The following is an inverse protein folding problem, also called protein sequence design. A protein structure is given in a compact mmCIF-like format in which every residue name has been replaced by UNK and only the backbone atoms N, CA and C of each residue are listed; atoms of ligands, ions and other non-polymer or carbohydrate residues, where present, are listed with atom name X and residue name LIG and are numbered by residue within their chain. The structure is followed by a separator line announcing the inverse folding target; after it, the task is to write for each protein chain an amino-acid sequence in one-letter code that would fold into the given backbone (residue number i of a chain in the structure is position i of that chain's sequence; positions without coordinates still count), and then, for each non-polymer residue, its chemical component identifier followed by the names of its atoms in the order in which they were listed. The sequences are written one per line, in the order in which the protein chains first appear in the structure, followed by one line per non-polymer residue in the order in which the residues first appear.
data_IF_731081375007
#
_entry.id   IF_731081375007
#
_cell.length_a   1.000
_cell.length_b   1.000
_cell.length_c   1.000
_cell.angle_alpha   90.00
_cell.angle_beta   90.00
_cell.angle_gamma   90.00
#
_symmetry.space_group_name_H-M   'P 1'
#
loop_
_entity.id
_entity.type
_entity.pdbx_description
1 polymer ?
#
# COMPACT_ATOMS: atom_id res chain seq x y z
N UNK A 1 23.73 -11.16 32.20
CA UNK A 1 23.30 -11.23 33.83
C UNK A 1 23.02 -12.89 34.59
N UNK A 2 23.41 -14.29 33.49
CA UNK A 2 23.27 -15.15 33.95
C UNK A 2 24.64 -15.80 34.28
N UNK A 3 25.80 -15.47 34.10
CA UNK A 3 26.74 -16.29 34.84
C UNK A 3 27.61 -16.28 36.44
N UNK A 4 26.93 -15.34 36.91
CA UNK A 4 27.27 -15.29 38.19
C UNK A 4 26.37 -16.23 39.34
N UNK A 5 25.44 -16.62 38.46
CA UNK A 5 24.55 -17.23 39.28
C UNK A 5 24.74 -19.24 39.33
N UNK A 6 25.58 -19.42 38.06
CA UNK A 6 25.86 -20.91 38.30
C UNK A 6 26.71 -20.82 39.26
N UNK A 7 28.08 -20.48 39.33
CA UNK A 7 29.33 -20.48 40.27
C UNK A 7 28.96 -20.73 41.71
N UNK A 8 27.75 -19.71 42.09
CA UNK A 8 27.23 -19.96 43.54
C UNK A 8 26.70 -21.18 44.21
N UNK A 9 26.13 -21.83 43.04
CA UNK A 9 25.81 -23.70 43.70
C UNK A 9 27.39 -24.32 43.49
N UNK A 10 28.07 -24.07 43.46
CA UNK A 10 29.28 -24.64 43.44
C UNK A 10 30.56 -24.25 44.90
N UNK A 11 31.53 -25.03 45.49
CA UNK A 11 32.69 -24.66 46.21
C UNK A 11 33.60 -25.26 45.01
N UNK A 12 34.51 -24.44 44.84
CA UNK A 12 35.91 -24.40 43.84
C UNK A 12 37.08 -24.94 44.96
N UNK A 13 37.64 -26.38 44.24
CA UNK A 13 39.00 -26.83 45.28
C UNK A 13 39.82 -26.33 44.54
N UNK A 14 41.07 -26.27 45.47
CA UNK A 14 42.48 -25.73 45.23
C UNK A 14 43.18 -25.98 44.09
N UNK A 15 42.48 -27.33 43.39
CA UNK A 15 43.26 -28.62 42.13
C UNK A 15 42.29 -27.85 41.01
N UNK A 16 41.31 -26.46 41.26
CA UNK A 16 40.13 -25.98 39.75
C UNK A 16 39.19 -26.77 39.58
N UNK A 17 39.31 -28.16 40.49
CA UNK A 17 37.98 -28.97 40.95
C UNK A 17 36.84 -28.02 41.40
N UNK A 18 35.41 -28.73 41.28
CA UNK A 18 34.13 -27.86 41.64
C UNK A 18 33.19 -28.82 42.55
N UNK A 19 33.38 -28.62 43.76
CA UNK A 19 32.34 -29.26 44.23
C UNK A 19 30.87 -28.99 43.99
N UNK A 20 29.55 -30.11 43.60
CA UNK A 20 28.21 -29.14 43.70
C UNK A 20 27.65 -29.44 44.87
N UNK A 21 27.12 -28.36 45.46
CA UNK A 21 26.12 -27.87 46.62
C UNK A 21 25.09 -28.86 46.62
N UNK A 22 24.23 -29.18 45.81
CA UNK A 22 23.64 -29.81 45.82
C UNK A 22 23.27 -31.26 45.84
N UNK A 23 24.58 -31.79 45.03
CA UNK A 23 24.57 -33.13 45.19
C UNK A 23 25.56 -33.50 45.49
N UNK A 24 26.58 -32.98 45.41
CA UNK A 24 28.01 -33.00 46.44
C UNK A 24 29.06 -33.69 46.04
N UNK A 25 28.44 -34.22 44.13
CA UNK A 25 29.66 -34.18 43.11
C UNK A 25 30.48 -33.46 42.80
N UNK A 26 32.12 -34.17 43.07
CA UNK A 26 32.65 -33.20 42.13
C UNK A 26 33.37 -33.36 41.00
N UNK A 27 33.27 -32.03 40.37
CA UNK A 27 33.54 -31.75 38.94
C UNK A 27 35.35 -31.77 38.66
N UNK A 28 36.32 -32.30 37.74
CA UNK A 28 37.11 -31.79 37.21
C UNK A 28 38.00 -30.97 36.95
N UNK A 29 36.67 -29.94 36.85
CA UNK A 29 37.15 -28.51 35.86
C UNK A 29 35.91 -27.60 36.87
N UNK A 30 36.69 -26.32 37.36
CA UNK A 30 35.54 -25.31 37.88
C UNK A 30 35.10 -24.48 36.38
N UNK A 31 35.60 -24.66 35.84
CA UNK A 31 34.83 -23.85 34.12
C UNK A 31 33.33 -24.11 34.21
N UNK A 32 32.77 -22.53 33.94
CA UNK A 32 31.49 -22.14 34.04
C UNK A 32 30.36 -23.10 32.96
N UNK A 33 31.26 -23.48 31.96
CA UNK A 33 30.62 -24.51 30.99
C UNK A 33 30.06 -26.03 31.59
N UNK A 34 30.90 -26.27 32.21
CA UNK A 34 31.11 -27.28 32.84
C UNK A 34 30.01 -28.13 34.35
N UNK A 35 30.42 -26.47 34.70
CA UNK A 35 29.10 -26.19 36.06
C UNK A 35 27.69 -26.06 35.32
N UNK A 36 27.86 -25.55 34.41
CA UNK A 36 26.49 -25.05 33.82
C UNK A 36 25.80 -26.46 33.35
N UNK A 37 26.05 -27.40 32.32
CA UNK A 37 26.06 -28.54 32.03
C UNK A 37 25.51 -29.73 33.37
N UNK A 38 26.36 -29.65 34.66
CA UNK A 38 26.25 -30.16 35.20
C UNK A 38 24.84 -29.67 36.15
N UNK A 39 24.45 -29.04 36.06
CA UNK A 39 23.27 -28.49 36.43
C UNK A 39 21.87 -28.73 35.99
N UNK A 40 22.19 -28.23 34.29
CA UNK A 40 21.55 -28.85 33.32
C UNK A 40 20.74 -30.28 33.18
N UNK A 41 21.51 -31.12 33.61
CA UNK A 41 21.64 -32.29 33.20
C UNK A 41 21.29 -33.37 34.42
N UNK A 42 21.85 -32.85 35.78
CA UNK A 42 21.52 -33.10 37.23
C UNK A 42 20.48 -32.82 37.87
N UNK A 43 20.14 -31.57 37.91
CA UNK A 43 19.54 -30.63 38.58
C UNK A 43 18.52 -29.84 38.06
N UNK A 44 17.62 -30.45 36.76
CA UNK A 44 16.93 -29.53 35.84
C UNK A 44 15.57 -28.55 36.58
N UNK A 45 15.40 -29.02 37.79
CA UNK A 45 14.35 -28.04 38.16
C UNK A 45 14.70 -27.27 39.11
N UNK A 46 15.81 -27.17 39.84
CA UNK A 46 17.15 -26.08 40.48
C UNK A 46 17.15 -25.44 39.56
N UNK A 47 18.27 -25.76 38.23
CA UNK A 47 18.20 -24.90 37.25
C UNK A 47 17.35 -24.12 36.36
N UNK A 48 15.99 -24.79 36.09
CA UNK A 48 15.13 -24.46 36.02
C UNK A 48 14.45 -22.90 36.96
N UNK A 49 14.69 -23.12 37.84
CA UNK A 49 14.01 -22.11 39.20
C UNK A 49 15.21 -20.93 38.71
N UNK A 50 16.67 -21.59 38.79
CA UNK A 50 17.47 -20.22 39.03
C UNK A 50 17.46 -19.66 37.48
N UNK A 51 16.90 -19.76 36.11
CA UNK A 51 16.61 -19.37 35.40
C UNK A 51 15.17 -18.67 35.01
N UNK A 52 14.36 -19.01 35.64
CA UNK A 52 13.05 -18.80 35.43
C UNK A 52 13.00 -16.60 35.98
N UNK A 53 12.62 -16.14 34.85
CA UNK A 53 12.85 -15.00 34.89
C UNK A 53 11.50 -14.29 35.70
N UNK A 54 11.99 -13.66 37.26
CA UNK A 54 10.74 -13.46 38.08
C UNK A 54 10.03 -12.87 36.99
N UNK A 55 8.19 -12.98 37.57
CA UNK A 55 7.33 -12.36 36.48
C UNK A 55 7.40 -11.14 36.18
N UNK A 56 6.94 -10.62 35.36
CA UNK A 56 7.10 -8.98 35.70
C UNK A 56 6.36 -8.24 36.46
N UNK A 57 7.11 -7.67 37.27
CA UNK A 57 6.65 -6.62 38.51
C UNK A 57 5.29 -6.09 37.83
N UNK A 58 4.06 -6.26 37.48
CA UNK A 58 2.93 -5.23 37.17
C UNK A 58 3.39 -3.51 36.95
N UNK A 59 3.79 -3.01 36.07
CA UNK A 59 4.03 -1.25 36.23
C UNK A 59 2.93 -0.55 36.11
N UNK A 60 2.81 -0.03 37.32
CA UNK A 60 2.14 1.01 37.87
C UNK A 60 1.58 1.76 36.71
N UNK A 61 0.39 1.53 35.57
CA UNK A 61 0.26 2.90 34.03
C UNK A 61 -0.39 3.90 35.07
N UNK A 62 0.44 4.76 34.22
CA UNK A 62 -0.56 6.07 34.61
C UNK A 62 -1.82 6.50 33.40
N UNK A 63 -3.29 6.67 33.44
CA UNK A 63 -3.88 6.73 32.71
C UNK A 63 -3.48 8.28 31.79
N UNK A 64 -3.78 7.77 30.17
CA UNK A 64 -3.85 9.17 29.48
C UNK A 64 -5.60 9.36 29.02
N UNK A 65 -5.63 10.63 28.56
CA UNK A 65 -7.16 10.80 28.22
C UNK A 65 -6.09 11.63 26.69
N UNK A 66 -6.94 10.31 25.54
CA UNK A 66 -6.54 10.80 24.20
C UNK A 66 -7.49 11.39 23.49
N UNK A 67 -7.69 12.31 22.53
CA UNK A 67 -8.40 13.17 22.04
C UNK A 67 -8.61 12.20 20.38
N UNK A 68 -9.45 11.32 19.77
CA UNK A 68 -9.55 10.48 19.06
C UNK A 68 -10.95 9.60 18.97
N UNK A 69 -11.30 9.60 17.48
CA UNK A 69 -12.22 8.49 17.17
C UNK A 69 -11.96 7.51 16.22
N UNK A 70 -12.84 6.91 15.37
CA UNK A 70 -12.81 6.02 14.64
C UNK A 70 -11.88 5.99 13.25
N UNK A 71 -12.63 7.53 13.05
CA UNK A 71 -12.46 7.64 11.63
C UNK A 71 -10.62 8.43 11.76
N UNK A 72 -10.52 9.24 12.52
CA UNK A 72 -9.25 10.08 12.69
C UNK A 72 -8.43 8.65 12.55
N UNK A 73 -8.50 7.53 13.68
CA UNK A 73 -7.79 6.42 14.00
C UNK A 73 -7.28 5.83 12.31
N UNK A 74 -8.33 5.68 11.41
CA UNK A 74 -8.48 4.66 10.14
C UNK A 74 -7.59 5.94 9.17
N UNK A 75 -7.62 6.95 9.18
CA UNK A 75 -7.41 8.18 8.24
C UNK A 75 -5.92 8.13 8.64
N UNK A 76 -5.10 8.04 9.54
CA UNK A 76 -3.81 8.28 10.41
C UNK A 76 -3.00 6.65 9.81
N UNK A 77 -4.46 5.47 9.88
CA UNK A 77 -3.46 4.00 9.61
C UNK A 77 -3.02 4.34 8.11
N UNK A 78 -3.63 4.85 7.24
CA UNK A 78 -3.86 5.22 5.61
C UNK A 78 -2.83 6.01 5.52
N UNK A 79 -2.68 7.00 6.37
CA UNK A 79 -1.59 8.40 5.72
C UNK A 79 -0.28 7.23 6.35
N UNK A 80 -0.06 6.38 7.68
CA UNK A 80 0.98 5.56 7.49
C UNK A 80 1.42 5.34 6.68
N UNK A 81 0.62 4.33 5.87
CA UNK A 81 1.21 3.95 4.39
C UNK A 81 1.14 4.38 3.59
N UNK A 82 0.25 5.50 3.11
CA UNK A 82 0.23 6.17 1.59
C UNK A 82 0.89 7.51 1.83
N UNK A 83 0.97 8.04 2.83
CA UNK A 83 2.42 9.10 2.93
C UNK A 83 3.75 8.68 3.71
N UNK A 84 3.67 8.27 4.67
CA UNK A 84 4.79 7.86 5.41
C UNK A 84 5.55 7.05 4.37
N UNK A 85 4.92 6.26 3.70
CA UNK A 85 5.72 4.95 3.36
C UNK A 85 5.62 3.50 3.71
N UNK A 86 5.38 3.47 5.08
CA UNK A 86 5.28 2.61 5.56
C UNK A 86 4.50 0.85 5.13
N UNK A 87 5.25 -0.08 5.08
CA UNK A 87 4.53 -1.31 4.39
C UNK A 87 3.44 -1.93 5.33
N UNK A 88 2.28 -2.50 4.62
CA UNK A 88 1.07 -2.65 5.15
C UNK A 88 1.48 -3.64 6.20
N UNK A 89 2.55 -4.28 6.32
CA UNK A 89 2.92 -5.20 7.36
C UNK A 89 3.39 -4.63 8.88
N UNK A 90 3.44 -3.60 8.85
CA UNK A 90 3.34 -2.50 10.16
C UNK A 90 2.69 -2.49 11.07
N UNK A 91 1.05 -2.81 10.62
CA UNK A 91 0.12 -2.71 11.73
C UNK A 91 0.38 -4.19 12.45
N UNK A 92 0.58 -5.21 12.08
CA UNK A 92 0.92 -6.72 12.80
C UNK A 92 2.77 -6.30 13.38
N UNK A 93 3.19 -5.57 13.54
CA UNK A 93 4.29 -5.13 14.02
C UNK A 93 4.67 -5.24 15.95
N UNK A 94 5.16 -6.18 16.58
CA UNK A 94 4.45 -6.19 18.22
C UNK A 94 4.97 -4.78 18.97
N UNK A 95 5.74 -4.37 18.10
CA UNK A 95 5.78 -2.47 19.03
C UNK A 95 4.83 -2.00 18.90
N UNK A 96 4.19 -1.83 17.74
CA UNK A 96 2.85 -0.81 16.96
C UNK A 96 1.61 -1.85 17.21
N UNK A 97 1.46 -3.44 17.33
CA UNK A 97 0.48 -3.39 18.22
C UNK A 97 0.51 -3.21 20.07
N UNK A 98 1.72 -3.02 20.94
CA UNK A 98 1.49 -2.31 21.94
C UNK A 98 1.01 -1.40 22.67
N UNK A 99 1.18 -0.15 21.37
CA UNK A 99 0.20 1.07 21.09
C UNK A 99 -1.06 0.59 20.71
N UNK A 100 -0.98 0.47 19.46
CA UNK A 100 -2.43 0.48 18.68
C UNK A 100 -3.66 -0.25 19.48
N UNK A 101 -3.36 -1.47 20.30
CA UNK A 101 -4.31 -2.26 21.13
C UNK A 101 -5.05 -1.43 22.13
N UNK A 102 -4.05 -0.50 22.84
CA UNK A 102 -4.85 0.47 23.65
C UNK A 102 -6.02 1.19 22.90
N UNK A 103 -5.20 1.60 21.83
CA UNK A 103 -6.23 2.90 21.42
C UNK A 103 -7.54 2.53 20.52
N UNK A 104 -7.20 0.87 20.42
CA UNK A 104 -8.42 -0.08 19.45
C UNK A 104 -9.77 -0.34 20.62
N UNK A 105 -9.16 -0.92 21.68
CA UNK A 105 -9.54 -1.00 23.00
C UNK A 105 -10.59 0.25 23.59
N UNK A 106 -9.85 1.68 23.21
CA UNK A 106 -10.24 2.67 24.12
C UNK A 106 -11.26 3.06 23.04
N UNK A 107 -11.51 2.54 21.20
CA UNK A 107 -12.83 2.78 20.60
C UNK A 107 -13.16 2.29 20.56
N UNK A 108 -13.13 0.43 20.65
CA UNK A 108 -14.38 -0.56 21.02
C UNK A 108 -14.53 -0.70 19.37
N UNK A 109 -12.89 -1.05 18.52
CA UNK A 109 -13.02 -0.89 17.03
C UNK A 109 -12.32 -2.62 17.20
N UNK A 110 -12.26 -3.42 15.79
CA UNK A 110 -11.60 -4.61 15.44
C UNK A 110 -10.02 -3.92 15.64
N UNK A 111 -8.79 -5.09 15.87
CA UNK A 111 -7.94 -5.01 15.64
C UNK A 111 -7.04 -4.79 14.34
N UNK A 112 -6.45 -3.42 14.49
CA UNK A 112 -6.31 -3.05 12.81
C UNK A 112 -4.97 -4.01 12.01
N UNK A 113 -4.93 -4.19 11.11
CA UNK A 113 -4.74 -5.42 10.18
C UNK A 113 -4.52 -5.04 8.86
N UNK A 114 -3.00 -5.48 8.33
CA UNK A 114 -2.95 -5.33 6.61
C UNK A 114 -4.29 -5.03 5.93
N UNK A 115 -5.02 -6.30 5.91
CA UNK A 115 -6.73 -6.31 4.91
C UNK A 115 -7.51 -5.22 5.46
N UNK A 116 -7.34 -5.51 6.61
CA UNK A 116 -8.77 -3.90 6.80
C UNK A 116 -7.78 -2.51 6.88
N UNK A 117 -7.02 -2.11 6.84
CA UNK A 117 -6.28 -0.87 6.32
C UNK A 117 -6.15 -1.36 4.88
N UNK A 118 -5.97 -2.22 3.78
CA UNK A 118 -6.15 -2.39 2.48
C UNK A 118 -7.17 -2.07 1.87
N UNK A 119 -8.61 -2.29 2.52
CA UNK A 119 -9.87 -1.99 1.72
C UNK A 119 -10.13 -0.62 2.23
N UNK A 120 -9.57 0.13 3.62
CA UNK A 120 -9.72 1.61 3.80
C UNK A 120 -8.70 2.24 2.47
N UNK A 121 -8.08 2.10 1.96
CA UNK A 121 -6.98 2.30 1.39
C UNK A 121 -7.60 2.53 0.02
N UNK A 122 -7.96 1.02 -0.31
CA UNK A 122 -8.78 1.19 -1.72
C UNK A 122 -10.29 1.95 -1.34
N UNK A 123 -11.20 2.29 -0.51
CA UNK A 123 -12.26 2.66 -0.34
C UNK A 123 -11.56 4.20 -0.93
N UNK A 124 -10.67 5.12 0.03
CA UNK A 124 -9.95 6.52 -0.31
C UNK A 124 -9.62 6.76 -1.43
N UNK A 125 -9.03 5.88 -2.29
CA UNK A 125 -8.71 5.50 -3.47
C UNK A 125 -9.82 5.76 -4.82
N UNK A 126 -10.76 5.22 -4.34
CA UNK A 126 -12.16 5.28 -5.27
C UNK A 126 -13.07 6.71 -4.68
N UNK A 127 -12.74 7.25 -3.63
CA UNK A 127 -13.11 8.56 -3.51
C UNK A 127 -12.58 9.75 -4.07
N UNK A 128 -10.85 9.78 -3.94
CA UNK A 128 -10.02 10.52 -4.91
C UNK A 128 -10.26 9.99 -5.93
N UNK A 129 -10.59 9.27 -6.67
CA UNK A 129 -11.02 8.83 -8.23
C UNK A 129 -12.12 9.81 -8.65
N UNK A 130 -12.92 9.50 -7.59
CA UNK A 130 -14.41 10.32 -8.17
C UNK A 130 -14.23 11.44 -8.19
N UNK A 131 -13.22 12.39 -6.49
CA UNK A 131 -13.31 13.01 -6.85
C UNK A 131 -12.32 13.84 -8.79
N UNK A 132 -11.23 13.48 -8.83
CA UNK A 132 -10.52 13.49 -10.05
C UNK A 132 -11.70 13.40 -11.15
N UNK A 133 -12.05 12.90 -11.44
CA UNK A 133 -12.98 12.30 -12.39
C UNK A 133 -14.15 13.64 -12.31
N UNK A 134 -15.06 14.33 -11.43
CA UNK A 134 -15.40 15.61 -11.13
C UNK A 134 -14.83 16.52 -11.68
N UNK A 135 -13.38 17.02 -11.28
CA UNK A 135 -12.06 17.70 -11.40
C UNK A 135 -12.05 17.83 -13.30
N UNK A 136 -11.80 16.47 -14.00
CA UNK A 136 -11.85 16.53 -15.69
C UNK A 136 -12.78 16.72 -16.35
N UNK A 137 -14.28 16.64 -15.63
CA UNK A 137 -15.34 16.31 -16.58
C UNK A 137 -15.73 17.86 -17.54
N UNK A 138 -15.91 17.27 -18.60
CA UNK A 138 -15.95 18.56 -19.87
C UNK A 138 -14.69 19.42 -20.22
N UNK A 139 -13.68 19.04 -19.17
CA UNK A 139 -12.00 19.39 -20.06
C UNK A 139 -11.73 19.04 -20.68
N UNK A 140 -10.90 19.73 -21.67
CA UNK A 140 -9.63 19.60 -22.63
C UNK A 140 -8.63 19.03 -21.46
N UNK A 141 -7.31 18.00 -22.07
CA UNK A 141 -6.67 17.30 -21.30
C UNK A 141 -5.27 17.34 -21.85
N UNK A 142 -4.44 17.24 -21.31
CA UNK A 142 -3.05 16.51 -22.24
C UNK A 142 -2.80 15.33 -21.16
N UNK A 143 -2.09 14.60 -21.56
CA UNK A 143 -1.64 13.37 -20.87
C UNK A 143 0.29 13.21 -20.74
N UNK A 144 0.55 13.29 -19.46
CA UNK A 144 1.81 13.02 -19.80
C UNK A 144 2.50 11.69 -18.99
N UNK A 145 2.95 10.49 -20.05
CA UNK A 145 3.56 9.25 -20.01
C UNK A 145 4.95 9.44 -19.78
N UNK A 146 5.65 9.13 -18.70
CA UNK A 146 7.00 8.67 -17.71
C UNK A 146 7.25 7.52 -17.75
N UNK A 147 8.36 6.86 -18.20
CA UNK A 147 8.52 6.06 -17.79
C UNK A 147 10.08 5.73 -16.92
N UNK A 148 9.85 4.99 -16.06
CA UNK A 148 10.93 4.71 -14.88
C UNK A 148 11.47 3.24 -14.78
N UNK A 149 12.43 2.70 -15.35
CA UNK A 149 12.87 1.63 -15.29
C UNK A 149 14.31 1.23 -13.71
N UNK A 150 13.76 0.25 -13.37
CA UNK A 150 14.91 -0.08 -12.19
C UNK A 150 14.94 -1.95 -11.91
N UNK A 151 16.33 -2.37 -12.05
CA UNK A 151 16.22 -3.53 -11.96
C UNK A 151 15.40 -4.50 -12.47
N UNK A 152 15.57 -4.52 -13.43
CA UNK A 152 14.48 -5.45 -14.41
C UNK A 152 12.89 -4.72 -14.12
N UNK A 153 12.72 -3.97 -13.27
CA UNK A 153 11.20 -3.79 -14.00
C UNK A 153 11.19 -2.00 -14.03
N UNK A 154 9.90 -1.97 -14.97
CA UNK A 154 9.52 -0.61 -15.36
C UNK A 154 8.25 -0.24 -15.34
N UNK A 155 8.16 1.06 -14.62
CA UNK A 155 6.94 1.62 -14.71
C UNK A 155 6.22 2.52 -15.21
N UNK A 156 5.66 2.74 -15.70
CA UNK A 156 4.68 3.30 -16.74
C UNK A 156 3.77 4.42 -15.59
N UNK A 157 4.13 5.79 -15.59
CA UNK A 157 3.43 7.13 -15.01
C UNK A 157 3.15 7.67 -16.11
N UNK A 158 1.36 7.61 -15.44
CA UNK A 158 0.49 8.77 -16.13
C UNK A 158 -0.16 9.67 -15.36
N UNK A 159 0.33 11.00 -15.72
CA UNK A 159 -0.40 12.38 -15.35
C UNK A 159 -1.48 12.92 -16.40
N UNK A 160 -2.15 13.72 -15.77
CA UNK A 160 -3.46 14.53 -16.48
C UNK A 160 -2.83 15.80 -16.41
N UNK A 161 -2.78 16.65 -17.21
CA UNK A 161 -2.53 17.99 -17.28
C UNK A 161 -3.79 18.56 -17.53
N UNK A 162 -4.40 19.44 -16.81
CA UNK A 162 -5.55 20.81 -17.55
C UNK A 162 -5.63 21.74 -16.67
N UNK A 163 -6.59 22.66 -17.26
CA UNK A 163 -6.95 24.10 -16.54
C UNK A 163 -8.04 23.71 -15.86
N UNK A 164 -7.78 24.34 -14.43
CA UNK A 164 -8.65 24.20 -13.34
C UNK A 164 -8.60 26.20 -12.67
N UNK A 165 -9.76 26.67 -12.65
CA UNK A 165 -9.09 27.87 -11.81
C UNK A 165 -8.51 29.12 -12.61
N UNK A 166 -8.37 29.03 -13.96
CA UNK A 166 -7.00 29.46 -14.93
C UNK A 166 -5.72 29.16 -14.28
N UNK A 167 -5.58 28.01 -13.83
CA UNK A 167 -4.03 27.83 -13.28
C UNK A 167 -4.17 26.03 -13.95
N UNK A 168 -2.62 26.08 -14.28
CA UNK A 168 -2.70 24.40 -14.93
C UNK A 168 -2.25 23.34 -13.70
N UNK A 169 -3.08 22.47 -13.66
CA UNK A 169 -3.54 21.64 -12.45
C UNK A 169 -2.67 19.93 -13.27
N UNK A 170 -1.75 19.50 -12.36
CA UNK A 170 -1.58 18.00 -12.58
C UNK A 170 -1.90 17.13 -11.63
N UNK A 171 -2.46 16.06 -12.14
CA UNK A 171 -3.06 15.07 -11.48
C UNK A 171 -2.25 13.58 -12.05
N UNK A 172 -2.04 12.48 -11.21
CA UNK A 172 -1.30 11.16 -11.29
C UNK A 172 -2.74 10.61 -11.50
N UNK A 173 -2.48 9.68 -12.69
CA UNK A 173 -3.90 8.83 -13.38
C UNK A 173 -3.99 7.06 -12.67
N UNK A 174 -2.06 6.98 -13.12
CA UNK A 174 -2.34 5.95 -12.30
C UNK A 174 -0.26 5.55 -12.47
N UNK A 175 0.01 4.65 -11.61
CA UNK A 175 1.70 3.89 -12.16
C UNK A 175 1.56 2.38 -12.65
N UNK A 176 1.72 2.00 -13.82
CA UNK A 176 1.34 0.67 -14.41
C UNK A 176 2.68 0.04 -14.11
N UNK A 177 2.58 -1.20 -13.84
CA UNK A 177 3.47 -1.89 -13.48
C UNK A 177 3.71 -2.55 -15.32
N UNK A 178 4.59 -2.88 -15.99
CA UNK A 178 5.08 -3.40 -16.94
C UNK A 178 6.09 -4.68 -17.27
N UNK A 179 5.69 -5.04 -16.29
CA UNK A 179 6.39 -6.80 -16.34
C UNK A 179 5.84 -7.81 -17.82
N UNK A 180 4.86 -6.92 -18.82
CA UNK A 180 4.72 -7.66 -19.87
C UNK A 180 5.17 -7.27 -21.13
N UNK A 181 5.52 -8.36 -21.99
CA UNK A 181 6.27 -7.56 -23.41
C UNK A 181 5.46 -6.06 -23.60
N UNK A 182 6.49 -4.70 -23.71
CA UNK A 182 6.42 -3.65 -23.94
C UNK A 182 5.65 -3.59 -25.28
N UNK A 183 4.53 -4.06 -26.02
CA UNK A 183 4.25 -3.85 -26.98
C UNK A 183 3.33 -2.73 -27.18
N UNK A 184 3.41 -1.74 -28.23
CA UNK A 184 2.84 -0.79 -28.39
C UNK A 184 1.03 -1.08 -27.88
N UNK A 185 0.54 -1.93 -28.10
CA UNK A 185 -0.54 -2.20 -28.24
C UNK A 185 -1.26 -2.94 -26.62
N UNK A 186 -0.19 -2.91 -26.16
CA UNK A 186 -0.41 -3.43 -24.53
C UNK A 186 -0.67 -1.46 -23.78
N UNK A 187 0.59 -1.01 -24.17
CA UNK A 187 0.43 0.35 -23.03
C UNK A 187 -1.29 0.85 -23.52
N UNK A 188 -0.95 0.81 -25.26
CA UNK A 188 -2.59 1.49 -25.73
C UNK A 188 -3.32 0.94 -24.69
N UNK A 189 -3.50 0.34 -24.19
CA UNK A 189 -5.01 -0.97 -23.79
C UNK A 189 -4.89 -0.09 -22.64
N UNK A 190 -4.03 -0.46 -21.71
CA UNK A 190 -4.27 -0.07 -20.54
C UNK A 190 -3.74 1.24 -20.05
N UNK A 191 -3.61 2.50 -21.00
CA UNK A 191 -3.76 3.75 -21.30
C UNK A 191 -4.97 3.64 -21.33
N UNK A 192 -5.82 3.53 -22.38
CA UNK A 192 -7.37 3.60 -22.42
C UNK A 192 -8.19 3.19 -21.40
N UNK A 193 -8.30 2.28 -20.94
CA UNK A 193 -8.56 1.37 -19.60
C UNK A 193 -8.37 2.37 -18.30
N UNK A 194 -7.45 3.05 -18.19
CA UNK A 194 -7.12 3.79 -17.08
C UNK A 194 -7.64 5.29 -16.94
N UNK A 195 -7.93 5.74 -18.39
CA UNK A 195 -8.52 7.00 -18.43
C UNK A 195 -10.42 7.10 -18.30
N UNK A 196 -10.68 5.78 -18.73
CA UNK A 196 -12.16 5.44 -19.22
C UNK A 196 -12.13 5.46 -17.47
N UNK A 197 -11.65 4.96 -16.53
CA UNK A 197 -11.72 4.56 -14.96
C UNK A 197 -12.13 5.76 -14.51
N UNK A 198 -11.43 7.09 -14.77
CA UNK A 198 -11.32 8.63 -14.92
C UNK A 198 -12.83 9.64 -15.51
N UNK A 199 -13.52 8.83 -16.44
CA UNK A 199 -14.22 9.03 -17.12
C UNK A 199 -13.90 10.14 -18.22
N UNK A 200 -12.94 9.70 -18.53
CA UNK A 200 -12.14 10.43 -19.47
C UNK A 200 -12.70 10.09 -21.18
N UNK A 201 -13.19 10.69 -21.87
CA UNK A 201 -13.72 10.49 -23.25
C UNK A 201 -12.35 10.63 -24.22
N UNK A 202 -11.80 9.69 -25.10
CA UNK A 202 -10.45 10.24 -26.17
C UNK A 202 -10.92 11.12 -26.50
N UNK A 203 -12.40 11.89 -27.00
CA UNK A 203 -12.55 13.34 -27.61
C UNK A 203 -11.94 14.17 -26.40
N UNK A 204 -11.60 13.91 -25.13
CA UNK A 204 -11.44 15.03 -24.29
C UNK A 204 -9.69 15.11 -24.04
N UNK A 205 -9.06 14.04 -24.88
CA UNK A 205 -7.06 14.14 -25.53
C UNK A 205 -7.46 15.21 -26.21
N UNK A 206 -6.79 16.16 -26.09
CA UNK A 206 -5.55 17.21 -26.86
C UNK A 206 -4.20 17.12 -26.87
N UNK A 207 -3.48 16.60 -26.26
CA UNK A 207 -1.87 16.20 -26.50
C UNK A 207 -1.81 15.06 -25.75
N UNK A 208 -0.64 14.32 -26.38
CA UNK A 208 -0.07 12.99 -25.11
C UNK A 208 1.49 13.86 -25.85
N UNK A 209 1.94 13.51 -24.65
CA UNK A 209 3.22 13.47 -23.91
C UNK A 209 4.00 12.47 -23.88
N UNK A 210 5.18 12.05 -24.10
CA UNK A 210 6.03 10.37 -23.88
C UNK A 210 7.54 11.27 -24.35
N UNK A 211 8.34 10.35 -23.52
CA UNK A 211 9.45 10.54 -23.91
C UNK A 211 9.67 9.46 -25.08
N UNK A 212 11.18 9.67 -25.87
CA UNK A 212 11.17 9.26 -27.39
C UNK A 212 11.40 7.76 -27.11
N UNK A 213 11.36 6.77 -25.95
CA UNK A 213 10.75 5.27 -26.21
C UNK A 213 10.54 5.01 -27.45
N UNK A 214 11.10 4.09 -28.12
CA UNK A 214 10.52 3.32 -29.39
C UNK A 214 9.07 3.04 -29.69
N UNK A 215 8.82 2.05 -28.23
CA UNK A 215 7.34 1.48 -28.33
C UNK A 215 6.69 2.37 -27.76
N UNK A 216 6.93 3.41 -26.90
CA UNK A 216 5.83 4.88 -26.50
C UNK A 216 5.37 5.41 -27.55
N UNK A 217 6.49 6.00 -28.18
CA UNK A 217 6.39 6.54 -29.72
C UNK A 217 5.66 5.94 -30.42
N UNK A 218 5.44 4.66 -31.10
CA UNK A 218 4.71 3.88 -31.03
C UNK A 218 3.40 3.84 -30.52
N UNK A 219 3.04 3.58 -29.17
CA UNK A 219 1.81 3.27 -28.38
C UNK A 219 0.72 4.74 -28.85
N UNK A 220 1.76 5.92 -28.63
CA UNK A 220 0.90 7.32 -28.84
C UNK A 220 0.57 7.40 -30.26
N UNK A 221 1.11 7.04 -31.39
CA UNK A 221 0.90 6.70 -32.70
C UNK A 221 -0.52 5.76 -32.48
N UNK A 222 -0.48 4.99 -32.40
CA UNK A 222 -1.79 4.07 -32.09
C UNK A 222 -2.85 4.57 -30.91
N UNK A 223 -2.83 5.12 -30.18
CA UNK A 223 -3.48 6.35 -29.32
C UNK A 223 -4.21 7.40 -30.50
N UNK A 224 -3.23 7.77 -30.86
CA UNK A 224 -3.71 8.95 -32.39
C UNK A 224 -4.57 8.56 -33.01
N UNK A 225 -4.56 7.52 -34.43
CA UNK A 225 -5.19 6.60 -34.23
C UNK A 225 -6.70 6.34 -34.07
N UNK A 226 -6.71 5.77 -32.90
CA UNK A 226 -7.65 5.33 -31.87
C UNK A 226 -8.50 6.63 -32.13
N UNK A 227 -7.88 7.59 -31.46
CA UNK A 227 -8.62 9.12 -31.09
C UNK A 227 -9.57 9.70 -32.67
N UNK A 228 -8.78 9.47 -33.57
CA UNK A 228 -8.93 9.58 -35.35
C UNK A 228 -10.46 9.21 -35.47
N UNK A 229 -10.25 7.75 -35.29
CA UNK A 229 -11.00 7.00 -35.50
C UNK A 229 -12.65 6.75 -34.50
N UNK A 230 -12.25 7.56 -33.84
CA UNK A 230 -13.54 7.69 -32.40
C UNK A 230 -14.43 8.79 -32.68
N UNK A 231 -13.19 9.85 -33.49
CA UNK A 231 -13.77 11.02 -33.51
C UNK A 231 -14.79 10.93 -34.73
N UNK A 232 -14.51 10.22 -36.14
CA UNK A 232 -15.03 10.14 -37.34
C UNK A 232 -16.31 9.10 -36.91
N UNK A 233 -16.08 7.98 -36.02
CA UNK A 233 -17.42 7.55 -36.16
C UNK A 233 -18.94 8.29 -35.33
N UNK A 234 -18.23 9.41 -34.14
CA UNK A 234 -18.91 10.62 -33.98
C UNK A 234 -19.56 11.23 -34.71
N UNK A 235 -18.66 11.92 -35.85
CA UNK A 235 -19.21 12.34 -36.31
C UNK A 235 -20.14 12.19 -37.62
N UNK A 236 -19.92 10.67 -37.81
CA UNK A 236 -20.98 10.15 -38.41
C UNK A 236 -22.54 9.52 -37.82
N UNK A 237 -22.51 9.44 -36.69
CA UNK A 237 -23.21 9.39 -35.31
C UNK A 237 -24.38 10.81 -35.26
N UNK A 238 -23.71 11.64 -35.48
CA UNK A 238 -24.25 12.88 -35.14
C UNK A 238 -24.93 13.29 -36.49
N UNK A 239 -24.28 13.06 -37.92
CA UNK A 239 -25.00 13.47 -38.91
C UNK A 239 -26.38 12.44 -39.59
N UNK A 240 -26.31 10.85 -38.58
CA UNK A 240 -27.02 10.23 -39.00
C UNK A 240 -28.50 10.65 -37.77
N UNK A 241 -28.22 10.92 -36.58
CA UNK A 241 -28.82 11.60 -35.66
C UNK A 241 -29.68 12.57 -36.10
N UNK A 242 -29.23 13.80 -37.05
CA UNK A 242 -29.65 15.17 -37.44
C UNK A 242 -30.32 14.80 -39.08
N UNK A 243 -30.27 13.90 -39.44
CA UNK A 243 -31.25 13.45 -40.38
C UNK A 243 -32.32 12.90 -40.00
N UNK A 244 -32.07 11.62 -39.09
CA UNK A 244 -33.20 11.28 -38.44
C UNK A 244 -33.94 12.80 -37.72
N UNK A 245 -33.63 13.30 -36.72
CA UNK A 245 -34.72 14.05 -36.40
C UNK A 245 -34.95 15.80 -37.48
N UNK A 246 -34.35 15.71 -38.32
CA UNK A 246 -34.88 16.33 -39.60
C UNK A 246 -36.02 15.69 -40.60
N UNK A 247 -35.98 14.20 -40.93
CA UNK A 247 -36.81 13.16 -41.16
C UNK A 247 -38.43 12.87 -40.15
N UNK A 248 -37.62 13.08 -38.92
CA UNK A 248 -38.82 13.07 -38.08
C UNK A 248 -39.71 13.99 -38.35
N UNK A 249 -39.35 15.53 -38.32
CA UNK A 249 -39.66 17.32 -38.07
C UNK A 249 -40.86 17.17 -39.57
N UNK A 250 -39.82 16.85 -40.50
CA UNK A 250 -40.88 16.18 -42.23
C UNK A 250 -42.18 15.59 -42.12
N UNK A 251 -41.80 14.25 -41.30
CA UNK A 251 -43.02 13.59 -41.37
C UNK A 251 -44.32 13.97 -39.96
N UNK A 252 -43.85 14.60 -39.43
CA UNK A 252 -45.05 15.60 -38.40
C UNK A 252 -45.76 16.85 -38.91
N UNK A 253 -45.27 17.73 -39.21
CA UNK A 253 -45.73 18.35 -40.86
C UNK A 253 -46.59 18.04 -41.99
N UNK A 254 -46.30 16.86 -42.39
CA UNK A 254 -47.10 16.26 -43.14
C UNK A 254 -48.18 15.86 -42.73
N UNK A 255 -48.37 15.85 -41.31
CA UNK A 255 -49.66 14.68 -40.52
C UNK A 255 -50.67 16.07 -39.91
N UNK A 256 -49.73 17.10 -40.11
CA UNK A 256 -50.91 18.20 -39.88
C UNK A 256 -51.23 19.24 -40.99
N UNK A 257 -50.74 18.79 -42.37
CA UNK A 257 -51.43 19.48 -42.94
C UNK A 257 -52.05 18.12 -44.00
N UNK A 258 -52.79 17.33 -43.43
CA UNK A 258 -53.54 16.75 -44.20
C UNK A 258 -55.02 16.00 -42.99
#
# INVERSE_FOLDING_TARGET
MGHLCVNNQFEEGEDGSARCKLCKTVLKSSKTSNLKRHLETIHVEEYGAIFEEPPPTPRKMRKIQIEMDEALFYESCVKMTTVAGMPLNVFEAPGVQDVFSRIESGLGINHVNRNNVTERIEHVAKQFRSFVRSELKGKRVCLKMDEASRRGRSVLGINVQFLHQKKLVIRTLGLIDLEVAHTAENIKAEVIKLISEYGLSLRQIYTITTDNGANFVKAVELLKQEIARYMQMRATERSRIRIASEMLLAAAILRESS
#
